data_IF_194101277807
#
_entry.id   IF_194101277807
#
_cell.length_a   1.000
_cell.length_b   1.000
_cell.length_c   1.000
_cell.angle_alpha   90.00
_cell.angle_beta   90.00
_cell.angle_gamma   90.00
#
_symmetry.space_group_name_H-M   'P 1'
#
loop_
_entity.id
_entity.type
_entity.pdbx_description
1 polymer ?
#
# COMPACT_ATOMS: atom_id res chain seq x y z
N UNK A 1 0.59 14.97 5.25
CA UNK A 1 0.90 15.26 6.85
C UNK A 1 2.69 14.14 7.27
N UNK A 2 3.14 15.09 7.98
CA UNK A 2 5.02 15.10 8.40
C UNK A 2 4.77 14.80 9.87
N UNK A 3 5.15 14.02 10.46
CA UNK A 3 5.90 13.83 11.90
C UNK A 3 7.18 13.72 12.13
N UNK A 4 7.89 15.15 12.75
CA UNK A 4 8.74 15.30 13.07
C UNK A 4 8.89 14.70 14.21
N UNK A 5 10.00 13.60 14.25
CA UNK A 5 9.71 13.02 15.41
C UNK A 5 11.63 13.08 15.95
N UNK A 6 11.61 13.05 17.38
CA UNK A 6 13.11 12.69 18.05
C UNK A 6 12.74 14.50 18.73
N UNK A 7 12.43 15.20 18.37
CA UNK A 7 11.66 16.91 19.53
C UNK A 7 12.21 16.37 20.41
N UNK A 8 12.58 15.38 20.94
CA UNK A 8 13.08 15.87 22.69
C UNK A 8 14.56 15.61 22.72
N UNK A 9 15.08 15.15 21.58
CA UNK A 9 16.57 15.50 21.45
C UNK A 9 17.30 17.20 21.47
N UNK A 10 16.00 17.79 21.42
CA UNK A 10 16.53 19.31 21.36
C UNK A 10 15.89 20.19 22.25
N UNK A 11 16.95 20.95 22.36
CA UNK A 11 16.96 22.30 23.50
C UNK A 11 16.15 23.02 22.95
N UNK A 12 16.15 24.42 24.14
CA UNK A 12 15.10 25.77 23.89
C UNK A 12 16.11 26.56 23.05
N UNK A 13 17.32 25.89 22.52
CA UNK A 13 18.11 27.07 21.60
C UNK A 13 18.12 26.38 20.58
N UNK A 14 17.42 25.52 20.16
CA UNK A 14 17.13 24.73 19.01
C UNK A 14 16.07 24.82 18.16
N UNK A 15 15.28 25.58 18.86
CA UNK A 15 13.90 26.22 17.80
C UNK A 15 14.11 26.56 16.79
N UNK A 16 15.28 27.57 16.15
CA UNK A 16 15.61 28.12 15.05
C UNK A 16 15.87 26.96 14.20
N UNK A 17 16.32 25.97 15.09
CA UNK A 17 16.90 24.92 13.88
C UNK A 17 15.90 23.90 13.26
N UNK A 18 14.47 23.71 14.37
CA UNK A 18 13.00 23.12 14.15
C UNK A 18 12.68 23.99 13.02
N UNK A 19 12.75 25.61 12.75
CA UNK A 19 12.10 25.90 11.83
C UNK A 19 12.67 25.78 10.94
N UNK A 20 13.88 26.08 10.52
CA UNK A 20 14.70 25.47 9.41
C UNK A 20 14.50 24.90 8.98
N UNK A 21 14.42 23.40 9.42
CA UNK A 21 13.81 21.96 8.98
C UNK A 21 12.66 21.96 8.62
N UNK A 22 11.51 22.70 9.07
CA UNK A 22 10.32 22.85 8.73
C UNK A 22 10.23 23.08 7.49
N UNK A 23 11.03 24.48 7.07
CA UNK A 23 11.09 25.25 5.54
C UNK A 23 11.44 24.38 4.96
N UNK A 24 12.47 23.68 5.16
CA UNK A 24 12.97 22.61 4.51
C UNK A 24 12.04 21.69 3.84
N UNK A 25 11.60 20.90 4.71
CA UNK A 25 10.82 19.74 4.35
C UNK A 25 9.41 20.25 3.29
N UNK A 26 8.95 21.81 3.69
CA UNK A 26 7.85 22.35 2.78
C UNK A 26 8.17 22.55 1.69
N UNK A 27 10.04 22.59 1.47
CA UNK A 27 10.22 23.11 -0.14
C UNK A 27 10.68 22.12 -1.36
N UNK A 28 10.88 21.01 -0.13
CA UNK A 28 11.10 19.65 -0.31
C UNK A 28 9.62 18.98 -1.38
N UNK A 29 8.68 19.37 -0.38
CA UNK A 29 7.47 18.66 -0.55
C UNK A 29 6.92 19.68 -2.18
N UNK A 30 7.15 20.64 -1.73
CA UNK A 30 6.84 21.84 -3.08
C UNK A 30 7.65 21.65 -4.32
N UNK A 31 8.83 20.67 -4.05
CA UNK A 31 9.83 20.45 -4.96
C UNK A 31 9.14 18.92 -5.96
N UNK A 32 8.51 18.31 -5.15
CA UNK A 32 7.88 17.22 -5.60
C UNK A 32 6.13 17.28 -6.03
N UNK A 33 5.60 18.72 -6.10
CA UNK A 33 4.50 18.43 -6.42
C UNK A 33 3.16 18.61 -5.53
N UNK A 34 4.10 18.33 -4.21
CA UNK A 34 2.64 18.05 -2.70
C UNK A 34 2.48 20.09 -2.72
N UNK A 35 1.63 19.89 -2.21
CA UNK A 35 1.12 21.21 -1.14
C UNK A 35 2.15 21.32 0.15
N UNK A 36 2.85 21.66 -0.62
CA UNK A 36 3.69 22.24 0.52
C UNK A 36 3.68 23.15 1.70
N UNK A 37 3.41 23.67 1.39
CA UNK A 37 3.02 25.41 2.21
C UNK A 37 1.83 25.01 3.20
N UNK A 38 1.24 24.39 2.98
CA UNK A 38 -0.34 23.42 3.75
C UNK A 38 -0.06 22.45 4.05
N UNK A 39 1.48 21.94 4.55
CA UNK A 39 1.50 20.42 4.79
C UNK A 39 1.45 21.03 6.56
N UNK A 40 0.79 19.59 6.89
CA UNK A 40 0.68 19.68 8.19
C UNK A 40 1.57 19.10 8.96
N UNK A 41 2.47 19.83 9.73
CA UNK A 41 3.61 19.09 9.80
C UNK A 41 3.49 19.07 11.91
N UNK A 42 4.08 17.67 12.13
CA UNK A 42 3.81 17.85 13.85
C UNK A 42 4.89 17.32 14.52
N UNK A 43 5.12 18.08 15.66
CA UNK A 43 6.82 17.67 15.71
C UNK A 43 6.32 17.33 17.60
N UNK A 44 7.29 15.97 17.79
CA UNK A 44 6.87 14.91 18.52
C UNK A 44 7.87 13.97 19.25
N UNK A 45 7.84 13.41 19.76
CA UNK A 45 8.72 12.29 20.38
C UNK A 45 8.00 10.76 20.85
N UNK A 46 8.58 9.64 19.42
CA UNK A 46 8.20 8.83 20.02
C UNK A 46 8.54 8.07 21.24
N UNK A 47 9.57 8.48 21.60
CA UNK A 47 9.97 7.63 22.91
C UNK A 47 9.42 7.93 24.23
N UNK A 48 9.07 9.32 23.96
CA UNK A 48 8.08 10.01 25.35
C UNK A 48 6.72 9.45 25.48
N UNK A 49 6.15 9.21 24.10
CA UNK A 49 4.91 8.44 23.82
C UNK A 49 4.73 6.78 24.16
N UNK A 50 5.77 6.45 23.75
CA UNK A 50 6.11 5.00 24.34
C UNK A 50 6.32 5.12 25.88
N UNK A 51 6.85 5.85 26.44
CA UNK A 51 7.29 5.96 27.93
C UNK A 51 5.86 6.50 28.62
N UNK A 52 4.39 6.41 27.64
CA UNK A 52 3.19 7.23 28.30
C UNK A 52 3.25 8.58 28.93
N UNK A 53 4.13 9.82 28.14
CA UNK A 53 4.60 10.83 28.90
C UNK A 53 3.49 11.86 28.35
N UNK A 54 2.22 12.48 28.91
CA UNK A 54 1.34 13.05 28.80
C UNK A 54 1.73 14.53 28.56
N UNK A 55 2.78 14.69 27.72
CA UNK A 55 3.36 15.98 27.00
C UNK A 55 2.62 16.51 25.89
N UNK A 56 2.86 17.46 25.12
CA UNK A 56 2.45 18.03 24.29
C UNK A 56 3.80 17.17 22.74
N UNK A 57 5.05 16.58 23.25
CA UNK A 57 5.73 16.20 22.50
C UNK A 57 5.48 14.41 22.52
N UNK A 58 5.00 14.08 24.18
CA UNK A 58 4.75 12.44 24.41
C UNK A 58 3.71 12.10 23.59
N UNK A 59 2.47 11.49 24.26
CA UNK A 59 1.04 11.16 23.95
C UNK A 59 0.44 12.51 22.70
N UNK A 60 0.58 13.57 23.49
CA UNK A 60 0.17 14.39 22.57
C UNK A 60 -0.42 14.59 21.29
N UNK A 61 1.11 14.53 21.27
CA UNK A 61 2.30 14.71 19.37
C UNK A 61 1.33 13.06 18.58
N UNK A 62 1.28 12.01 19.47
CA UNK A 62 0.31 10.97 18.48
C UNK A 62 -0.77 11.69 18.40
N UNK A 63 -1.74 11.73 19.49
CA UNK A 63 -3.18 12.32 19.01
C UNK A 63 -3.00 13.16 18.12
N UNK A 64 -2.23 14.52 18.18
CA UNK A 64 -2.44 15.81 17.41
C UNK A 64 -1.87 14.65 15.79
N UNK A 65 -1.43 13.45 15.84
CA UNK A 65 -0.57 12.99 14.16
C UNK A 65 -2.09 12.06 13.63
N UNK A 66 -2.42 11.27 14.59
CA UNK A 66 -4.21 10.60 14.33
C UNK A 66 -5.16 11.31 14.03
N UNK A 67 -5.15 12.62 14.20
CA UNK A 67 -6.56 14.00 14.23
C UNK A 67 -5.62 14.25 12.87
N UNK A 68 -4.84 14.48 12.71
CA UNK A 68 -4.26 14.92 11.32
C UNK A 68 -4.72 14.07 10.26
N UNK A 69 -4.01 12.78 10.03
CA UNK A 69 -4.65 11.52 9.52
C UNK A 69 -5.79 11.94 8.94
N UNK A 70 -6.77 11.32 10.47
CA UNK A 70 -7.80 11.65 9.81
C UNK A 70 -8.94 12.61 9.29
N UNK A 71 -8.25 14.23 9.07
CA UNK A 71 -8.43 15.29 8.69
C UNK A 71 -8.04 15.87 7.27
N UNK A 72 -6.67 15.51 7.40
CA UNK A 72 -6.07 15.97 6.05
C UNK A 72 -5.68 14.64 4.64
N UNK A 73 -5.70 13.57 5.16
CA UNK A 73 -6.01 12.20 4.00
C UNK A 73 -7.16 12.08 3.69
N UNK A 74 -7.29 12.52 2.68
CA UNK A 74 -8.86 12.20 1.68
C UNK A 74 -8.72 10.31 1.63
N UNK A 75 -9.73 10.22 1.93
CA UNK A 75 -10.24 8.43 1.81
C UNK A 75 -10.64 8.30 0.08
N UNK A 76 -9.43 7.27 -0.66
CA UNK A 76 -9.25 7.12 -1.07
C UNK A 76 -10.77 6.22 -2.43
N UNK A 77 -10.47 6.73 -3.15
CA UNK A 77 -11.68 6.26 -4.43
C UNK A 77 -11.21 5.07 -4.55
N UNK A 78 -12.31 4.15 -3.97
CA UNK A 78 -11.91 2.82 -4.37
C UNK A 78 -12.96 2.18 -6.11
N UNK A 79 -12.21 1.42 -6.76
CA UNK A 79 -12.63 1.50 -8.15
C UNK A 79 -13.39 0.26 -7.47
N UNK A 80 -14.45 -0.19 -7.25
CA UNK A 80 -15.20 -1.27 -6.91
C UNK A 80 -16.27 -1.98 -7.93
N UNK A 81 -16.80 -0.41 -8.74
CA UNK A 81 -17.73 -1.17 -9.96
C UNK A 81 -16.96 -1.65 -11.60
N UNK A 82 -15.44 -1.97 -11.18
CA UNK A 82 -15.05 -2.24 -12.63
C UNK A 82 -14.65 -3.90 -12.09
N UNK A 83 -14.30 -4.71 -13.06
CA UNK A 83 -14.27 -5.90 -13.13
C UNK A 83 -12.70 -5.92 -12.42
N UNK A 84 -12.89 -7.73 -11.43
CA UNK A 84 -11.93 -8.18 -10.51
C UNK A 84 -10.41 -7.83 -11.38
N UNK A 85 -9.49 -7.24 -10.33
CA UNK A 85 -8.00 -7.39 -10.57
C UNK A 85 -7.03 -7.33 -9.23
N UNK A 86 -6.40 -8.14 -9.76
CA UNK A 86 -5.67 -8.70 -8.55
C UNK A 86 -4.31 -8.86 -9.07
N UNK A 87 -2.77 -8.32 -8.94
CA UNK A 87 -1.47 -8.68 -8.89
C UNK A 87 -1.28 -9.68 -7.66
N UNK A 88 -0.52 -11.05 -8.06
CA UNK A 88 -0.27 -12.06 -7.33
C UNK A 88 1.32 -11.46 -6.99
N UNK A 89 1.12 -11.09 -5.69
CA UNK A 89 2.52 -10.97 -4.99
C UNK A 89 3.21 -12.16 -4.67
N UNK A 90 2.34 -13.01 -3.22
CA UNK A 90 2.80 -13.96 -3.60
C UNK A 90 1.98 -15.24 -3.26
N UNK A 91 2.54 -16.36 -3.31
CA UNK A 91 1.95 -17.78 -3.79
C UNK A 91 2.34 -18.93 -2.61
N UNK A 92 1.39 -19.64 -1.41
CA UNK A 92 1.73 -20.36 -0.72
C UNK A 92 0.37 -21.33 -0.33
N UNK A 93 0.96 -22.79 0.25
CA UNK A 93 -0.16 -23.93 0.35
C UNK A 93 -0.47 -23.96 2.04
N UNK A 94 -1.40 -23.93 2.27
CA UNK A 94 -2.08 -24.28 3.37
C UNK A 94 -2.34 -25.84 3.72
N UNK A 95 -1.89 -26.65 4.22
CA UNK A 95 -2.67 -27.91 4.20
C UNK A 95 -3.91 -27.74 4.43
N UNK A 96 -3.97 -29.05 3.88
CA UNK A 96 -6.18 -29.42 3.97
C UNK A 96 -6.83 -28.26 3.14
N UNK A 97 -5.98 -26.88 2.92
CA UNK A 97 -7.03 -26.08 2.44
C UNK A 97 -6.94 -25.57 0.77
N UNK A 98 -5.56 -25.64 0.14
CA UNK A 98 -5.16 -25.32 -1.13
C UNK A 98 -4.21 -24.49 -0.88
N UNK A 99 -4.14 -24.14 -2.48
CA UNK A 99 -3.01 -22.88 -2.78
C UNK A 99 -4.04 -21.42 -2.57
N UNK A 100 -2.66 -20.50 -1.64
CA UNK A 100 -3.55 -19.43 -1.46
C UNK A 100 -2.96 -18.28 -2.28
N UNK A 101 -3.01 -17.45 -3.26
CA UNK A 101 -2.16 -16.19 -3.62
C UNK A 101 -2.73 -14.87 -3.05
N UNK A 102 -1.58 -14.28 -2.37
CA UNK A 102 -1.45 -13.04 -1.87
C UNK A 102 -1.71 -11.82 -2.62
N UNK A 103 -2.21 -10.69 -2.76
CA UNK A 103 -1.76 -9.32 -3.28
C UNK A 103 -2.97 -8.80 -3.33
N UNK A 104 -2.67 -7.50 -3.20
CA UNK A 104 -3.70 -5.89 -3.28
C UNK A 104 -4.75 -6.19 -4.67
N UNK A 105 -5.99 -6.23 -4.08
CA UNK A 105 -7.27 -6.14 -4.94
C UNK A 105 -6.87 -4.51 -5.74
N UNK A 106 -6.17 -4.70 -6.94
CA UNK A 106 -6.69 -3.12 -7.46
C UNK A 106 -7.29 -2.85 -8.06
N UNK A 107 -9.05 -3.45 -7.95
CA UNK A 107 -10.52 -2.95 -8.61
C UNK A 107 -10.97 -4.42 -8.85
N UNK A 108 -12.55 -4.03 -9.08
CA UNK A 108 -13.68 -4.71 -8.48
C UNK A 108 -13.62 -5.12 -7.05
N UNK A 109 -14.76 -6.14 -6.96
CA UNK A 109 -14.94 -7.33 -5.74
C UNK A 109 -15.00 -8.70 -6.04
N UNK A 110 -13.99 -9.38 -5.19
CA UNK A 110 -14.15 -10.95 -5.34
C UNK A 110 -14.63 -11.56 -4.03
N UNK A 111 -16.20 -12.37 -4.37
CA UNK A 111 -16.69 -13.06 -3.48
C UNK A 111 -16.25 -14.16 -3.31
N UNK A 112 -16.77 -15.07 -2.40
CA UNK A 112 -16.42 -17.02 -2.05
C UNK A 112 -17.31 -17.04 -2.99
N UNK A 113 -16.97 -18.36 -3.91
CA UNK A 113 -17.29 -18.97 -4.73
C UNK A 113 -17.66 -18.82 -6.06
N UNK A 114 -17.21 -17.31 -6.42
CA UNK A 114 -17.00 -16.30 -7.64
C UNK A 114 -15.66 -17.71 -8.35
N UNK A 115 -16.21 -17.22 -9.53
CA UNK A 115 -15.52 -17.71 -10.65
C UNK A 115 -14.12 -16.60 -10.91
N UNK A 116 -12.89 -17.31 -11.18
CA UNK A 116 -11.56 -15.95 -11.64
C UNK A 116 -10.95 -17.03 -12.49
N UNK A 117 -10.27 -15.99 -12.93
CA UNK A 117 -9.31 -16.29 -14.23
C UNK A 117 -7.98 -15.80 -13.89
N UNK A 118 -6.97 -16.44 -13.86
CA UNK A 118 -5.86 -16.85 -13.74
C UNK A 118 -4.44 -16.28 -14.89
N UNK A 119 -4.20 -15.15 -15.13
CA UNK A 119 -3.37 -14.44 -16.56
C UNK A 119 -2.09 -14.33 -16.51
N UNK A 120 -1.89 -14.24 -17.19
CA UNK A 120 -0.28 -13.59 -17.55
C UNK A 120 0.77 -14.75 -17.77
N UNK A 121 1.71 -15.92 -17.20
CA UNK A 121 3.16 -16.04 -17.47
C UNK A 121 2.88 -17.36 -18.21
N UNK A 122 1.99 -17.50 -18.91
CA UNK A 122 1.06 -18.81 -20.03
C UNK A 122 -0.18 -19.05 -19.88
N UNK A 123 -0.66 -20.35 -20.25
CA UNK A 123 -2.06 -20.30 -20.63
C UNK A 123 -3.01 -19.93 -19.36
N UNK A 124 -4.28 -18.79 -19.63
CA UNK A 124 -4.78 -18.41 -18.47
C UNK A 124 -5.47 -19.53 -17.82
N UNK A 125 -5.87 -19.50 -17.02
CA UNK A 125 -6.69 -20.79 -16.20
C UNK A 125 -8.25 -20.38 -14.98
N UNK A 126 -9.17 -20.87 -15.20
CA UNK A 126 -9.97 -20.86 -14.99
C UNK A 126 -10.16 -21.18 -13.74
N UNK A 127 -10.73 -20.87 -12.38
CA UNK A 127 -10.89 -20.98 -11.25
C UNK A 127 -12.31 -20.92 -10.13
N UNK A 128 -12.07 -21.46 -9.23
CA UNK A 128 -13.18 -20.76 -8.49
C UNK A 128 -12.30 -20.23 -7.16
N UNK A 129 -12.57 -18.94 -6.44
CA UNK A 129 -11.98 -18.42 -5.14
C UNK A 129 -13.15 -19.47 -3.98
N UNK A 130 -12.49 -20.27 -3.23
CA UNK A 130 -13.20 -21.14 -2.14
C UNK A 130 -13.06 -19.89 -0.73
N UNK A 131 -12.32 -18.88 -0.86
CA UNK A 131 -11.87 -18.39 0.08
C UNK A 131 -11.45 -17.40 0.20
N UNK A 132 -11.44 -16.00 0.94
CA UNK A 132 -10.54 -14.80 0.84
C UNK A 132 -10.49 -14.60 2.58
N UNK A 133 -9.27 -14.18 2.73
CA UNK A 133 -8.58 -13.79 4.26
C UNK A 133 -8.04 -12.33 4.37
N UNK A 134 -7.98 -12.10 5.03
CA UNK A 134 -7.34 -10.46 5.42
C UNK A 134 -7.16 -10.65 6.97
N UNK A 135 -5.43 -10.45 7.61
CA UNK A 135 -5.30 -10.32 8.67
C UNK A 135 -5.65 -11.80 9.81
N UNK A 136 -5.39 -12.99 9.07
CA UNK A 136 -6.15 -14.17 9.51
C UNK A 136 -7.55 -13.76 9.36
N UNK A 137 -8.06 -13.41 9.31
CA UNK A 137 -10.16 -13.27 9.01
C UNK A 137 -10.44 -14.06 8.02
N UNK A 138 -11.14 -14.68 7.73
CA UNK A 138 -12.11 -14.85 6.74
C UNK A 138 -12.76 -14.11 6.53
N UNK A 139 -13.34 -13.61 5.29
CA UNK A 139 -13.82 -12.75 5.00
C UNK A 139 -14.96 -13.72 3.89
N UNK A 140 -16.31 -12.88 3.25
CA UNK A 140 -17.11 -13.46 2.51
C UNK A 140 -16.95 -12.48 1.06
N UNK A 141 -16.43 -11.56 1.68
CA UNK A 141 -15.78 -10.71 0.07
C UNK A 141 -14.29 -9.79 0.19
N UNK A 142 -14.15 -9.42 -0.76
CA UNK A 142 -12.55 -8.60 -0.73
C UNK A 142 -12.85 -7.37 -1.70
N UNK A 143 -12.56 -6.05 -2.05
CA UNK A 143 -12.42 -5.09 -2.62
C UNK A 143 -11.13 -4.80 -2.50
N UNK A 144 -11.63 -3.51 -4.10
CA UNK A 144 -10.71 -2.77 -4.72
C UNK A 144 -9.57 -1.86 -2.90
N UNK A 145 -8.82 -2.05 -3.07
CA UNK A 145 -7.54 -1.88 -2.04
C UNK A 145 -7.26 -2.51 -0.61
N UNK A 146 -8.13 -3.69 -0.64
CA UNK A 146 -8.23 -4.68 0.65
C UNK A 146 -6.71 -5.65 0.06
N UNK A 147 -5.46 -5.79 0.94
CA UNK A 147 -4.64 -6.38 0.52
C UNK A 147 -5.17 -8.22 1.22
N UNK A 148 -5.46 -9.33 0.23
CA UNK A 148 -5.77 -10.38 0.84
C UNK A 148 -4.99 -11.50 0.28
N UNK A 149 -5.64 -12.79 0.83
CA UNK A 149 -5.28 -13.79 0.32
C UNK A 149 -6.19 -14.80 0.02
N UNK A 150 -6.71 -14.98 -1.40
CA UNK A 150 -7.87 -15.75 -2.29
C UNK A 150 -7.05 -17.21 -2.23
N UNK A 151 -8.23 -18.16 -2.00
CA UNK A 151 -7.78 -19.65 -1.47
C UNK A 151 -8.54 -20.04 -3.21
N UNK A 152 -7.75 -20.71 -4.04
CA UNK A 152 -8.19 -21.33 -5.32
C UNK A 152 -8.40 -22.64 -5.70
N UNK A 153 -9.27 -23.12 -6.11
CA UNK A 153 -9.68 -24.74 -6.19
C UNK A 153 -8.64 -25.12 -6.97
N UNK A 154 -8.31 -26.38 -6.78
CA UNK A 154 -7.76 -27.14 -7.60
C UNK A 154 -7.01 -26.50 -8.34
N UNK A 155 -5.80 -25.46 -7.99
CA UNK A 155 -4.45 -25.15 -8.74
C UNK A 155 -3.18 -25.37 -7.23
N UNK A 156 -2.09 -26.27 -7.97
CA UNK A 156 -1.66 -25.93 -7.51
C UNK A 156 -0.36 -24.97 -7.61
N UNK A 157 0.49 -24.90 -6.44
CA UNK A 157 1.37 -24.01 -5.94
C UNK A 157 2.32 -23.56 -7.62
N UNK A 158 2.88 -24.83 -8.57
CA UNK A 158 3.26 -24.99 -9.58
C UNK A 158 2.55 -23.74 -10.71
N UNK A 159 1.35 -24.01 -10.82
CA UNK A 159 0.37 -23.43 -11.39
C UNK A 159 0.19 -21.51 -11.27
N UNK A 160 0.48 -21.36 -10.07
CA UNK A 160 0.46 -19.91 -10.02
C UNK A 160 1.45 -18.84 -9.30
N UNK A 161 1.93 -18.36 -9.79
CA UNK A 161 3.54 -17.93 -9.27
C UNK A 161 3.32 -15.94 -9.07
N UNK A 162 4.22 -15.17 -8.51
CA UNK A 162 4.19 -13.68 -8.49
C UNK A 162 4.15 -13.63 -9.78
N UNK A 163 3.38 -12.47 -10.17
CA UNK A 163 3.47 -11.54 -11.75
C UNK A 163 2.44 -12.03 -12.30
N UNK A 164 1.64 -12.80 -11.97
CA UNK A 164 0.56 -13.75 -12.29
C UNK A 164 -0.50 -12.66 -12.00
N UNK A 165 -1.97 -12.68 -12.60
CA UNK A 165 -2.83 -11.53 -12.35
C UNK A 165 -4.11 -12.47 -12.38
N UNK A 166 -4.90 -12.59 -10.93
CA UNK A 166 -6.38 -13.13 -10.98
C UNK A 166 -7.34 -11.74 -11.04
N UNK A 167 -8.45 -12.14 -11.93
CA UNK A 167 -9.30 -10.84 -12.62
C UNK A 167 -10.73 -11.60 -13.05
N UNK A 168 -11.41 -10.53 -13.10
CA UNK A 168 -12.84 -11.57 -13.50
C UNK A 168 -12.43 -12.18 -15.25
N UNK A 169 -13.24 -13.08 -15.06
CA UNK A 169 -12.87 -14.42 -15.92
C UNK A 169 -13.43 -13.26 -17.74
N UNK A 170 -12.17 -13.07 -18.80
CA UNK A 170 -12.51 -13.10 -19.77
C UNK A 170 -12.16 -11.31 -19.92
N UNK A 171 -12.20 -10.44 -18.43
CA UNK A 171 -11.72 -9.17 -18.65
C UNK A 171 -10.08 -8.52 -19.12
N UNK A 172 -9.65 -9.05 -18.90
CA UNK A 172 -7.84 -9.23 -19.49
C UNK A 172 -7.28 -10.05 -20.67
N UNK A 173 -6.64 -9.22 -21.24
CA UNK A 173 -5.89 -10.80 -21.86
C UNK A 173 -4.20 -10.03 -21.61
N UNK A 174 -3.42 -10.70 -21.83
CA UNK A 174 -1.86 -10.72 -21.93
C UNK A 174 -1.11 -9.94 -23.31
N UNK A 175 -0.19 -9.14 -23.22
CA UNK A 175 0.24 -8.35 -24.22
C UNK A 175 1.66 -8.84 -24.27
N UNK A 176 1.82 -9.18 -25.61
CA UNK A 176 3.59 -9.60 -26.08
C UNK A 176 3.94 -7.86 -26.48
N UNK A 177 3.25 -6.72 -27.09
CA UNK A 177 3.94 -5.40 -27.03
C UNK A 177 3.34 -4.41 -26.65
N UNK A 178 4.30 -3.86 -26.14
CA UNK A 178 4.09 -2.66 -24.95
C UNK A 178 4.56 -1.11 -25.66
N UNK A 179 4.45 -0.08 -25.61
CA UNK A 179 5.21 1.16 -25.41
C UNK A 179 5.34 1.77 -24.08
N UNK A 180 6.35 1.81 -23.86
CA UNK A 180 6.65 2.82 -22.96
C UNK A 180 7.69 3.60 -22.73
N UNK A 181 7.47 4.54 -22.04
CA UNK A 181 7.98 6.25 -21.60
C UNK A 181 8.74 5.97 -20.36
N UNK A 182 9.58 5.68 -20.68
CA UNK A 182 11.33 5.74 -20.37
C UNK A 182 11.59 7.15 -19.68
N UNK A 183 11.92 7.39 -18.29
CA UNK A 183 12.60 8.62 -17.57
C UNK A 183 13.81 7.51 -16.99
N UNK A 184 14.92 8.39 -17.53
CA UNK A 184 16.37 7.33 -16.62
C UNK A 184 16.82 8.38 -15.65
N UNK A 185 16.85 8.44 -14.40
CA UNK A 185 17.53 8.73 -13.32
C UNK A 185 18.77 9.24 -13.48
N UNK A 186 18.88 10.61 -13.71
CA UNK A 186 20.40 11.69 -13.90
C UNK A 186 21.18 10.89 -12.15
N UNK A 187 22.30 11.12 -12.52
CA UNK A 187 23.04 11.12 -11.06
C UNK A 187 22.94 11.72 -9.69
N UNK A 188 22.35 13.38 -9.85
CA UNK A 188 22.10 14.14 -9.04
C UNK A 188 20.88 13.49 -8.50
N UNK A 189 19.97 12.76 -9.26
CA UNK A 189 18.48 12.10 -8.63
C UNK A 189 18.59 10.42 -8.12
N UNK A 190 20.25 10.35 -8.07
CA UNK A 190 20.00 8.91 -7.86
C UNK A 190 20.59 7.70 -8.56
N UNK A 191 20.41 8.20 -9.94
CA UNK A 191 20.82 6.93 -10.97
C UNK A 191 22.09 6.71 -10.74
N UNK A 192 22.08 5.33 -11.21
CA UNK A 192 23.37 4.47 -11.16
C UNK A 192 23.64 4.73 -13.04
N UNK A 193 24.69 4.39 -12.74
CA UNK A 193 25.67 3.82 -14.45
C UNK A 193 25.88 2.51 -14.14
N UNK A 194 25.52 1.88 -15.11
CA UNK A 194 25.38 0.58 -15.60
C UNK A 194 26.64 0.08 -16.33
#
# INVERSE_FOLDING_TARGET
VVFLNKCDLMSGDDEELLELVDMEIRDLLSKYEFDGDNAKIIRGSATKALENEESDLGLGSIQNLMEAIDTEIAEPVRDVDKPLLMAVEDVFTITGRGTVATGRIERGIIKVGEEVEIVGLGESRKTTCTGVEMFRKELGEGQAGDNVGILLRGIEKADIQRGHVIAAPGSIKPHTKAKAQIYVLNKEEGGRHT
#
